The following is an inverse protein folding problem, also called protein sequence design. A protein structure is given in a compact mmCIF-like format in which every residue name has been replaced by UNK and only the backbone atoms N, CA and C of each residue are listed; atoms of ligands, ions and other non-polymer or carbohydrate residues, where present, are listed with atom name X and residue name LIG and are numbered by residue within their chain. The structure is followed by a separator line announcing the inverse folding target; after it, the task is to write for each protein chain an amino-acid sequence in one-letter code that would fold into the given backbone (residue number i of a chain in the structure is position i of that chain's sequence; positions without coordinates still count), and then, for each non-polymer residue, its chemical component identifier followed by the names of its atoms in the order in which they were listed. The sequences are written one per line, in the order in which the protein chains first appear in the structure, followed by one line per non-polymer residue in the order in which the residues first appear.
data_IF_094518368330
#
_entry.id   IF_094518368330
#
_cell.length_a   1.000
_cell.length_b   1.000
_cell.length_c   1.000
_cell.angle_alpha   90.00
_cell.angle_beta   90.00
_cell.angle_gamma   90.00
#
_symmetry.space_group_name_H-M   'P 1'
#
loop_
_entity.id
_entity.type
_entity.pdbx_description
1 polymer ?
#
# COMPACT_ATOMS: atom_id res chain seq x y z
N UNK A 1 2.92 -3.22 33.14
CA UNK A 1 3.41 -3.88 32.05
C UNK A 1 3.98 -3.46 31.34
N UNK A 2 4.72 -4.00 30.28
CA UNK A 2 5.84 -3.54 29.02
C UNK A 2 4.71 -2.93 27.77
N UNK A 3 5.52 -2.10 27.30
CA UNK A 3 4.87 -1.19 26.00
C UNK A 3 5.17 -2.18 24.55
N UNK A 4 4.14 -1.58 23.81
CA UNK A 4 4.42 -2.25 22.53
C UNK A 4 5.83 -2.63 21.89
N UNK A 5 6.38 -1.44 21.83
CA UNK A 5 7.96 -0.96 21.69
C UNK A 5 8.90 -1.78 22.50
N UNK A 6 8.95 -2.06 24.21
CA UNK A 6 9.55 -2.41 24.57
C UNK A 6 9.23 -4.52 23.91
N UNK A 7 8.64 -4.31 23.88
CA UNK A 7 8.22 -6.13 23.38
C UNK A 7 8.56 -6.14 22.20
N UNK A 8 8.74 -5.52 20.93
CA UNK A 8 8.92 -5.27 19.48
C UNK A 8 10.74 -5.75 20.34
N UNK A 9 11.30 -4.62 20.51
CA UNK A 9 12.70 -4.64 21.23
C UNK A 9 13.23 -5.24 21.66
N UNK A 10 12.91 -6.68 22.39
CA UNK A 10 12.88 -7.71 22.93
C UNK A 10 12.87 -9.12 21.99
N UNK A 11 12.50 -8.98 21.21
CA UNK A 11 11.54 -10.12 20.35
C UNK A 11 12.71 -10.77 19.59
N UNK A 12 13.58 -11.98 19.51
CA UNK A 12 14.02 -12.47 19.11
C UNK A 12 13.97 -13.37 17.10
N UNK A 13 13.71 -12.15 16.37
CA UNK A 13 13.83 -12.54 14.93
C UNK A 13 14.48 -13.53 14.58
N UNK A 14 14.14 -14.18 13.67
CA UNK A 14 14.45 -15.22 12.69
C UNK A 14 15.24 -14.61 11.19
N UNK A 15 16.43 -15.20 11.36
CA UNK A 15 16.56 -14.34 9.88
C UNK A 15 15.35 -14.60 8.77
N UNK A 16 14.94 -13.63 7.73
CA UNK A 16 13.96 -13.72 6.65
C UNK A 16 14.08 -14.75 5.92
N UNK A 17 15.30 -15.32 5.97
CA UNK A 17 14.96 -16.46 5.03
C UNK A 17 14.77 -17.60 5.10
N UNK A 18 14.89 -18.02 6.84
CA UNK A 18 14.04 -18.98 7.73
C UNK A 18 12.82 -18.72 7.60
N UNK A 19 12.17 -17.70 7.74
CA UNK A 19 10.75 -17.31 7.79
C UNK A 19 10.04 -18.06 6.19
N UNK A 20 10.74 -17.31 5.29
CA UNK A 20 10.61 -17.72 4.13
C UNK A 20 10.43 -18.77 3.70
N UNK A 21 11.38 -19.96 3.69
CA UNK A 21 11.85 -21.48 4.18
C UNK A 21 10.24 -22.29 5.11
N UNK A 22 9.56 -21.85 6.01
CA UNK A 22 8.32 -21.95 6.10
C UNK A 22 7.29 -22.22 5.12
N UNK A 23 7.18 -20.98 4.21
CA UNK A 23 6.39 -20.84 3.01
C UNK A 23 7.09 -21.82 1.63
N UNK A 24 7.78 -22.36 2.15
CA UNK A 24 9.07 -23.16 0.76
C UNK A 24 9.08 -22.03 -0.49
N UNK A 25 9.40 -20.77 0.33
CA UNK A 25 10.24 -19.42 -0.87
C UNK A 25 11.40 -19.92 -0.58
N UNK A 26 12.35 -20.30 -1.99
CA UNK A 26 14.23 -20.17 -2.00
C UNK A 26 14.39 -18.94 -1.97
N UNK A 27 15.50 -18.82 -1.68
CA UNK A 27 16.76 -17.42 -1.13
C UNK A 27 16.73 -16.73 -2.70
N UNK A 28 17.00 -17.44 -3.59
CA UNK A 28 17.10 -16.25 -4.94
C UNK A 28 15.98 -16.17 -5.37
N UNK A 29 14.94 -16.11 -4.36
CA UNK A 29 13.10 -15.80 -5.03
C UNK A 29 12.84 -14.17 -3.85
N UNK A 30 14.06 -14.24 -2.76
CA UNK A 30 13.78 -12.85 -2.21
C UNK A 30 14.84 -11.64 -2.94
N UNK A 31 14.38 -10.73 -2.56
CA UNK A 31 15.50 -9.43 -2.04
C UNK A 31 15.42 -8.79 -0.95
N UNK A 32 16.74 -8.89 -0.62
CA UNK A 32 16.65 -8.82 0.98
C UNK A 32 16.78 -7.40 1.31
N UNK A 33 16.35 -6.54 2.25
CA UNK A 33 15.89 -5.54 2.54
C UNK A 33 16.48 -5.58 3.86
N UNK A 34 18.00 -6.06 4.36
CA UNK A 34 18.92 -6.85 5.85
C UNK A 34 18.25 -8.03 6.55
N UNK A 35 18.52 -8.32 7.72
CA UNK A 35 18.31 -9.69 8.09
C UNK A 35 16.56 -10.11 8.54
N UNK A 36 15.92 -9.14 8.60
CA UNK A 36 14.85 -9.38 8.77
C UNK A 36 13.46 -9.14 7.81
N UNK A 37 14.20 -8.16 6.83
CA UNK A 37 13.03 -7.65 5.80
C UNK A 37 13.23 -8.44 4.36
N UNK A 38 12.38 -8.87 3.14
CA UNK A 38 12.87 -8.84 1.86
C UNK A 38 11.57 -8.79 1.05
N UNK A 39 11.85 -8.51 -0.08
CA UNK A 39 10.46 -8.33 -1.26
C UNK A 39 10.53 -9.72 -1.38
N UNK A 40 9.23 -10.28 -2.30
CA UNK A 40 9.23 -11.40 -3.46
C UNK A 40 9.58 -11.21 -4.58
N UNK A 41 9.80 -11.73 -5.26
CA UNK A 41 10.43 -11.91 -6.47
C UNK A 41 9.34 -11.98 -7.58
N UNK A 42 9.07 -11.30 -8.84
CA UNK A 42 8.24 -11.49 -9.56
C UNK A 42 8.31 -13.49 -10.25
N UNK A 43 9.44 -13.90 -9.92
CA UNK A 43 9.96 -15.07 -10.81
C UNK A 43 8.93 -15.96 -9.24
N UNK A 44 8.83 -15.68 -8.04
CA UNK A 44 8.45 -16.26 -6.86
C UNK A 44 6.97 -16.16 -7.43
N UNK A 45 6.23 -14.78 -7.77
CA UNK A 45 4.89 -15.08 -7.82
C UNK A 45 4.13 -16.46 -9.35
N UNK A 46 5.30 -15.69 -10.30
CA UNK A 46 5.08 -17.12 -11.66
C UNK A 46 4.92 -18.01 -11.32
N UNK A 47 5.94 -18.41 -10.45
CA UNK A 47 6.02 -19.89 -9.87
C UNK A 47 4.99 -20.97 -9.36
N UNK A 48 4.19 -19.79 -8.03
CA UNK A 48 3.23 -20.14 -7.56
C UNK A 48 2.01 -19.91 -8.64
N UNK A 49 1.90 -18.93 -9.66
CA UNK A 49 0.36 -18.73 -9.92
C UNK A 49 -0.66 -19.91 -9.58
N UNK A 50 -0.23 -20.80 -10.35
CA UNK A 50 -0.84 -22.15 -10.67
C UNK A 50 -1.25 -23.22 -9.94
N UNK A 51 -0.25 -22.94 -8.36
CA UNK A 51 -0.66 -23.47 -7.19
C UNK A 51 -1.92 -23.57 -6.91
N UNK A 52 -3.04 -24.47 -5.98
CA UNK A 52 -4.43 -24.16 -5.27
C UNK A 52 -3.96 -22.92 -4.45
N UNK A 53 -5.40 -22.36 -4.29
CA UNK A 53 -5.57 -21.27 -3.18
C UNK A 53 -5.77 -21.52 -2.02
N UNK A 54 -5.08 -21.82 -1.01
CA UNK A 54 -5.66 -21.79 0.66
C UNK A 54 -6.57 -21.20 0.60
N UNK A 55 -7.28 -21.74 2.58
CA UNK A 55 -8.75 -20.57 2.81
C UNK A 55 -8.38 -19.14 2.92
N UNK A 56 -8.95 -18.23 2.48
CA UNK A 56 -9.22 -16.97 3.10
C UNK A 56 -9.78 -16.29 4.13
N UNK A 57 -9.23 -15.96 5.24
CA UNK A 57 -10.43 -15.87 6.35
C UNK A 57 -10.19 -13.58 6.64
N UNK A 58 -11.34 -13.20 6.15
CA UNK A 58 -11.47 -11.83 6.36
C UNK A 58 -11.49 -11.32 7.94
N UNK A 59 -10.33 -10.21 8.77
CA UNK A 59 -10.80 -10.06 9.81
C UNK A 59 -11.92 -8.69 9.87
N UNK A 60 -12.94 -8.22 10.53
CA UNK A 60 -13.86 -7.25 10.07
C UNK A 60 -14.24 -6.85 11.49
N UNK A 61 -14.72 -5.18 11.70
CA UNK A 61 -15.47 -4.75 12.86
C UNK A 61 -16.55 -4.47 12.67
N UNK A 62 -17.44 -4.97 13.58
CA UNK A 62 -19.18 -4.14 13.02
C UNK A 62 -19.18 -2.82 12.73
N UNK A 63 -18.54 -2.03 13.27
CA UNK A 63 -18.79 -0.62 13.35
C UNK A 63 -17.33 0.01 13.37
N UNK A 64 -16.80 1.40 13.05
CA UNK A 64 -15.31 1.76 13.38
C UNK A 64 -15.48 2.39 15.04
N UNK A 65 -14.46 2.62 15.57
CA UNK A 65 -14.66 3.52 16.86
C UNK A 65 -13.07 4.42 17.10
N UNK A 66 -13.08 5.59 17.38
CA UNK A 66 -11.93 6.47 17.45
C UNK A 66 -10.53 5.91 17.78
N UNK A 67 -10.79 4.92 18.96
CA UNK A 67 -9.29 4.66 19.39
C UNK A 67 -8.84 2.99 18.72
N UNK A 68 -9.89 2.83 17.46
CA UNK A 68 -9.38 1.61 17.00
C UNK A 68 -10.00 0.22 17.11
N UNK A 69 -10.09 -0.82 16.71
CA UNK A 69 -11.06 -2.25 17.13
C UNK A 69 -10.51 -2.86 17.16
N UNK A 70 -9.08 -3.42 17.15
CA UNK A 70 -8.08 -4.14 17.55
C UNK A 70 -8.08 -5.16 16.24
N UNK A 71 -8.37 -4.70 15.12
CA UNK A 71 -8.03 -5.82 13.52
C UNK A 71 -7.22 -6.43 13.53
N UNK A 72 -6.07 -5.62 13.05
CA UNK A 72 -4.53 -5.79 13.06
C UNK A 72 -4.04 -6.80 14.37
N UNK A 73 -4.35 -6.46 15.70
CA UNK A 73 -3.93 -7.71 16.82
C UNK A 73 -4.73 -8.85 17.07
N UNK A 74 -6.28 -8.74 16.31
CA UNK A 74 -6.78 -10.23 16.11
C UNK A 74 -6.27 -10.94 14.75
N UNK A 75 -5.63 -10.36 13.80
CA UNK A 75 -5.30 -10.72 12.87
C UNK A 75 -3.89 -11.46 13.16
N UNK A 76 -3.19 -11.02 13.49
CA UNK A 76 -1.54 -10.93 13.87
C UNK A 76 -1.95 -12.77 15.24
N UNK A 77 -2.89 -12.27 16.44
CA UNK A 77 -2.90 -13.62 17.02
C UNK A 77 -3.42 -14.41 16.34
N UNK A 78 -4.18 -14.64 15.59
CA UNK A 78 -4.93 -15.83 14.93
C UNK A 78 -3.92 -16.42 14.02
N UNK A 79 -3.12 -15.43 13.35
CA UNK A 79 -1.91 -16.05 12.78
C UNK A 79 -0.91 -16.90 13.48
N UNK A 80 -0.50 -16.33 14.83
CA UNK A 80 0.20 -17.04 15.60
C UNK A 80 -0.81 -18.37 16.16
N UNK A 81 -1.77 -18.29 16.07
CA UNK A 81 -2.57 -19.29 16.65
C UNK A 81 -2.32 -20.63 15.73
N UNK A 82 -3.09 -20.32 14.54
CA UNK A 82 -2.72 -21.38 13.38
C UNK A 82 -1.51 -21.69 13.24
N UNK A 83 -0.25 -21.09 13.58
CA UNK A 83 1.44 -21.77 13.80
C UNK A 83 1.36 -22.63 14.47
N UNK A 84 1.03 -22.57 15.84
CA UNK A 84 0.74 -22.66 17.23
C UNK A 84 0.58 -24.19 17.13
N UNK A 85 -0.91 -24.19 16.49
CA UNK A 85 -1.58 -25.67 15.63
C UNK A 85 -1.04 -26.47 14.84
N UNK A 86 0.22 -25.79 14.40
CA UNK A 86 0.85 -26.92 13.48
C UNK A 86 0.47 -26.74 11.95
N UNK A 87 -0.24 -25.32 11.77
CA UNK A 87 -0.85 -24.80 10.21
C UNK A 87 -0.04 -23.84 9.75
N UNK A 88 0.29 -24.08 8.15
CA UNK A 88 0.44 -23.36 7.26
C UNK A 88 0.05 -22.39 7.17
N UNK A 89 0.31 -21.00 8.27
CA UNK A 89 -0.57 -19.76 7.92
C UNK A 89 0.11 -18.57 7.67
N UNK A 90 -0.11 -17.82 6.57
CA UNK A 90 0.41 -16.39 6.31
C UNK A 90 -0.79 -15.50 6.67
N UNK A 91 -0.23 -14.15 7.62
CA UNK A 91 -0.87 -13.17 7.43
C UNK A 91 -0.64 -11.81 6.41
N UNK A 92 -1.63 -11.06 5.88
CA UNK A 92 -1.75 -10.67 4.40
C UNK A 92 -2.19 -9.11 5.19
N UNK A 93 -1.38 -8.04 5.17
CA UNK A 93 -1.88 -6.56 6.06
C UNK A 93 -1.22 -5.72 5.45
N UNK A 94 -1.83 -4.23 5.51
CA UNK A 94 -1.51 -3.22 4.62
C UNK A 94 0.17 -2.91 5.51
N UNK A 95 1.25 -2.13 5.19
CA UNK A 95 1.74 -1.09 5.04
C UNK A 95 1.43 0.37 6.14
N UNK A 96 2.12 0.41 7.25
CA UNK A 96 1.27 1.94 7.88
C UNK A 96 1.83 3.15 7.02
N UNK A 97 0.65 4.06 7.37
CA UNK A 97 1.29 5.19 7.17
C UNK A 97 2.42 6.09 8.22
N UNK A 98 2.84 6.90 7.99
CA UNK A 98 3.44 8.02 8.46
C UNK A 98 3.03 8.98 9.70
N UNK A 99 2.12 9.74 8.69
CA UNK A 99 0.78 10.46 9.92
C UNK A 99 0.21 9.64 10.67
N UNK A 100 -0.43 8.54 10.68
CA UNK A 100 -1.33 7.82 11.64
C UNK A 100 -0.41 7.36 12.28
N UNK A 101 0.65 7.00 12.46
CA UNK A 101 2.04 6.65 13.35
C UNK A 101 2.49 7.77 14.06
N UNK A 102 2.58 8.56 13.69
CA UNK A 102 2.85 10.02 14.77
C UNK A 102 1.68 10.72 15.15
N UNK A 103 0.05 10.32 15.35
CA UNK A 103 -0.79 10.22 15.76
C UNK A 103 -1.47 9.66 16.75
N UNK A 104 -3.06 10.11 16.66
CA UNK A 104 -3.53 9.55 17.83
C UNK A 104 -3.62 7.88 17.49
N UNK A 105 -3.65 7.10 16.55
CA UNK A 105 -3.54 5.87 16.34
C UNK A 105 -2.39 5.39 16.69
N UNK A 106 -1.28 5.66 16.47
CA UNK A 106 0.03 5.19 16.64
C UNK A 106 0.61 4.27 15.50
N UNK A 107 1.34 3.30 15.45
CA UNK A 107 1.72 2.36 14.64
C UNK A 107 0.40 1.28 14.41
N UNK A 108 0.64 0.43 13.04
CA UNK A 108 -0.57 -0.54 12.90
C UNK A 108 0.74 -1.85 12.64
N UNK A 109 1.05 -2.02 13.78
CA UNK A 109 1.42 -3.28 13.96
C UNK A 109 1.39 -4.32 14.17
N UNK A 110 0.12 -4.29 14.96
CA UNK A 110 -0.94 -5.08 16.11
C UNK A 110 -0.46 -4.33 17.28
N UNK A 111 0.04 -5.20 18.72
CA UNK A 111 -0.39 -4.70 19.48
C UNK A 111 0.04 -5.66 20.84
N UNK A 112 0.37 -5.61 21.90
CA UNK A 112 1.14 -6.61 23.06
C UNK A 112 1.71 -7.39 22.08
N UNK A 113 1.41 -8.73 22.86
CA UNK A 113 2.02 -9.84 21.95
C UNK A 113 1.60 -10.30 20.91
N UNK A 114 0.68 -9.71 20.32
CA UNK A 114 0.50 -10.08 18.70
C UNK A 114 0.72 -8.88 18.02
N UNK A 115 2.10 -8.93 17.58
CA UNK A 115 2.55 -8.10 16.51
C UNK A 115 3.38 -8.27 15.45
N UNK A 116 3.72 -7.68 14.64
CA UNK A 116 4.32 -7.96 13.31
C UNK A 116 5.89 -7.32 13.57
N UNK A 117 6.71 -7.89 13.22
CA UNK A 117 8.08 -7.10 13.32
C UNK A 117 9.39 -7.86 12.63
N UNK A 118 9.99 -6.97 11.68
CA UNK A 118 10.17 -5.35 13.19
C UNK A 118 9.62 -4.42 13.15
N UNK A 119 9.06 -4.30 13.96
CA UNK A 119 7.95 -2.92 14.49
C UNK A 119 8.64 -1.45 13.82
N UNK A 120 9.39 -1.11 14.19
CA UNK A 120 9.86 0.55 13.81
C UNK A 120 10.35 0.51 12.93
N UNK A 121 10.86 -0.56 11.55
CA UNK A 121 11.12 -0.44 10.37
C UNK A 121 9.98 -0.12 9.64
N UNK A 122 8.62 -1.11 10.06
CA UNK A 122 7.11 -1.12 9.54
C UNK A 122 6.69 0.17 9.43
N UNK A 123 6.81 0.65 10.77
CA UNK A 123 6.00 1.66 10.72
C UNK A 123 6.74 3.31 10.51
N UNK A 124 7.89 3.02 9.83
CA UNK A 124 8.37 4.50 9.40
C UNK A 124 8.65 4.18 8.12
N UNK A 125 10.13 3.78 7.82
CA UNK A 125 10.32 3.63 5.88
C UNK A 125 10.35 2.26 5.80
N UNK A 126 10.31 1.29 6.37
CA UNK A 126 10.09 0.15 5.26
C UNK A 126 10.70 -0.49 4.59
N UNK A 127 10.63 -0.44 3.27
CA UNK A 127 11.15 -0.61 2.39
C UNK A 127 11.34 0.23 1.13
N UNK A 128 10.63 1.25 1.54
CA UNK A 128 10.60 2.32 0.30
C UNK A 128 9.29 2.09 -0.30
N UNK A 129 8.36 2.04 -0.15
CA UNK A 129 7.45 1.90 -1.11
C UNK A 129 6.28 3.38 -1.39
N UNK A 130 6.16 3.54 0.33
CA UNK A 130 5.32 4.50 0.10
C UNK A 130 6.39 5.75 -0.67
N UNK A 131 7.71 5.85 0.02
CA UNK A 131 8.15 7.07 -0.76
C UNK A 131 8.33 7.06 -2.16
N UNK A 132 8.32 5.55 -2.74
CA UNK A 132 8.42 5.53 -4.17
C UNK A 132 6.62 5.52 -4.94
N UNK A 133 5.75 5.31 -4.53
CA UNK A 133 4.26 6.25 -4.25
C UNK A 133 4.17 7.51 -4.60
N UNK A 134 4.97 8.38 -3.06
CA UNK A 134 4.95 9.56 -3.70
C UNK A 134 5.45 10.50 -4.19
N UNK A 135 6.73 9.60 -4.39
CA UNK A 135 7.71 10.23 -5.71
C UNK A 135 7.07 10.05 -7.38
N UNK A 136 6.33 9.15 -7.62
CA UNK A 136 5.43 9.13 -9.02
C UNK A 136 4.32 9.90 -8.58
N UNK A 137 3.58 10.23 -7.91
CA UNK A 137 2.39 11.15 -7.37
C UNK A 137 3.20 12.71 -8.16
N UNK A 138 4.17 12.77 -7.22
CA UNK A 138 4.74 14.14 -7.25
C UNK A 138 4.92 14.90 -8.63
N UNK A 139 6.39 13.00 -9.44
CA UNK A 139 6.29 13.51 -10.89
C UNK A 139 5.05 13.49 -11.69
N UNK A 140 4.34 13.25 -11.44
CA UNK A 140 3.10 13.68 -12.30
C UNK A 140 2.74 14.89 -12.23
N UNK A 141 2.53 15.38 -11.00
CA UNK A 141 2.12 16.92 -11.25
C UNK A 141 3.45 17.84 -11.50
N UNK A 142 4.58 17.58 -11.22
CA UNK A 142 5.36 18.24 -12.04
C UNK A 142 5.51 18.54 -13.25
N UNK A 143 5.24 16.61 -13.75
CA UNK A 143 5.43 16.89 -15.66
C UNK A 143 3.71 17.60 -16.34
N UNK A 144 3.03 17.44 -15.19
CA UNK A 144 1.71 18.62 -15.53
C UNK A 144 1.88 19.53 -15.59
N UNK A 145 2.79 20.62 -14.22
CA UNK A 145 2.56 21.76 -14.27
C UNK A 145 3.89 22.27 -15.84
N UNK A 146 4.80 21.63 -15.94
CA UNK A 146 5.75 21.49 -16.50
C UNK A 146 5.00 21.37 -18.28
N UNK A 147 4.16 20.82 -18.11
CA UNK A 147 3.51 20.44 -19.79
C UNK A 147 2.97 22.25 -19.92
N UNK A 148 2.11 22.65 -18.91
CA UNK A 148 1.08 23.85 -19.23
C UNK A 148 2.09 25.03 -19.11
N UNK A 149 3.57 25.03 -18.29
CA UNK A 149 4.33 25.93 -18.82
C UNK A 149 5.70 26.03 -19.56
N UNK A 150 5.33 24.94 -20.20
CA UNK A 150 5.95 24.95 -21.58
C UNK A 150 5.44 24.97 -23.40
N UNK A 151 4.44 25.40 -23.13
CA UNK A 151 3.10 25.44 -23.86
C UNK A 151 2.41 25.40 -24.05
N UNK A 152 2.17 24.26 -23.05
CA UNK A 152 0.16 23.97 -23.11
C UNK A 152 0.13 23.54 -24.47
N UNK A 153 0.30 22.64 -25.34
CA UNK A 153 -0.34 22.06 -26.52
C UNK A 153 -1.42 21.01 -26.37
N UNK A 154 -1.82 20.29 -25.22
CA UNK A 154 -2.61 19.61 -25.11
C UNK A 154 -4.02 20.93 -24.73
N UNK A 155 -3.78 22.14 -24.85
CA UNK A 155 -4.86 23.48 -24.27
C UNK A 155 -5.42 23.01 -22.80
N UNK A 156 -4.54 22.42 -21.75
CA UNK A 156 -5.19 22.48 -20.52
C UNK A 156 -5.82 23.79 -19.53
N UNK A 157 -6.74 23.70 -19.06
CA UNK A 157 -7.35 25.02 -18.55
C UNK A 157 -7.04 24.41 -17.01
N UNK A 158 -5.93 25.67 -16.46
CA UNK A 158 -5.03 25.67 -15.43
C UNK A 158 -6.04 25.68 -13.83
N UNK A 159 -7.17 25.92 -14.09
CA UNK A 159 -8.06 26.38 -13.51
C UNK A 159 -8.83 25.00 -12.81
N UNK A 160 -8.61 24.16 -13.60
CA UNK A 160 -9.45 22.60 -13.87
C UNK A 160 -8.60 21.38 -13.69
N UNK A 161 -7.36 21.59 -13.42
CA UNK A 161 -6.22 20.69 -12.75
C UNK A 161 -6.70 19.88 -11.52
N UNK A 162 -6.86 18.93 -11.52
CA UNK A 162 -7.52 17.60 -10.37
C UNK A 162 -6.41 17.31 -10.04
N UNK A 163 -5.20 16.82 -10.32
CA UNK A 163 -4.29 15.94 -9.80
C UNK A 163 -4.14 16.77 -8.99
N UNK A 164 -3.49 16.26 -7.52
CA UNK A 164 -3.02 16.93 -6.50
C UNK A 164 -1.74 16.45 -6.03
N UNK A 165 -0.83 17.19 -5.54
CA UNK A 165 0.41 16.64 -4.75
C UNK A 165 0.42 15.67 -3.72
N UNK A 166 1.15 15.10 -2.24
CA UNK A 166 1.02 14.25 -1.74
C UNK A 166 2.10 14.19 -0.95
N UNK A 167 1.77 14.21 0.30
CA UNK A 167 3.23 13.59 1.51
C UNK A 167 2.28 12.89 2.40
N UNK A 168 3.47 12.05 2.77
CA UNK A 168 2.30 10.83 3.97
C UNK A 168 3.01 11.45 4.99
N UNK A 169 1.74 12.62 5.73
CA UNK A 169 1.75 13.46 6.43
C UNK A 169 0.29 13.66 6.84
N UNK A 170 0.04 13.65 7.94
CA UNK A 170 -0.94 14.60 8.18
C UNK A 170 -0.73 16.18 8.47
N UNK A 171 -0.78 16.86 7.77
CA UNK A 171 -0.83 18.41 7.10
C UNK A 171 -1.51 19.01 6.96
N UNK A 172 -2.52 19.68 7.81
CA UNK A 172 -3.60 20.60 7.12
C UNK A 172 -3.94 21.84 6.94
N UNK A 173 -1.80 22.78 6.96
CA UNK A 173 -1.61 23.38 6.13
C UNK A 173 -1.54 23.46 5.01
N UNK A 174 -1.13 22.49 4.65
CA UNK A 174 -1.19 21.73 3.04
C UNK A 174 -2.57 21.44 2.19
N UNK A 175 -3.45 21.64 3.34
CA UNK A 175 -5.09 21.00 2.07
C UNK A 175 -5.13 22.17 1.07
N UNK A 176 -5.07 23.20 1.06
CA UNK A 176 -5.32 24.24 -0.02
C UNK A 176 -3.67 25.26 0.56
N UNK A 177 -3.37 25.33 -1.13
CA UNK A 177 -1.78 26.52 -1.26
C UNK A 177 -2.53 27.33 -2.52
N UNK A 178 -1.32 27.90 -2.59
CA UNK A 178 -1.33 28.23 -4.07
C UNK A 178 0.30 28.05 -4.22
N UNK A 179 0.83 27.78 -5.92
CA UNK A 179 1.65 27.19 -6.44
C UNK A 179 1.75 28.24 -7.65
N UNK A 180 2.81 28.01 -7.99
CA UNK A 180 3.77 29.29 -9.08
C UNK A 180 3.48 30.33 -8.70
N UNK A 181 3.84 30.95 -7.63
CA UNK A 181 3.93 32.33 -7.04
C UNK A 181 5.71 32.33 -7.25
N UNK A 182 5.80 33.99 -8.33
CA UNK A 182 6.85 34.36 -7.93
C UNK A 182 7.45 34.63 -9.70
N UNK A 183 7.99 34.45 -10.07
CA UNK A 183 8.53 34.88 -11.46
C UNK A 183 7.86 33.99 -12.92
N UNK A 184 8.10 34.45 -13.84
CA UNK A 184 7.60 33.97 -15.12
C UNK A 184 7.75 32.22 -15.25
N UNK A 185 9.32 32.13 -14.84
CA UNK A 185 9.59 31.13 -15.06
C UNK A 185 9.14 29.84 -13.64
N UNK A 186 8.39 30.65 -13.09
CA UNK A 186 7.97 29.82 -11.46
C UNK A 186 6.64 29.11 -11.73
N UNK A 187 6.42 28.72 -12.77
CA UNK A 187 5.05 28.23 -13.28
C UNK A 187 3.88 29.20 -13.42
N UNK A 188 2.66 28.61 -13.42
CA UNK A 188 1.94 29.35 -13.42
C UNK A 188 0.56 29.19 -12.07
N UNK A 189 0.28 30.29 -11.65
CA UNK A 189 -0.52 30.91 -10.32
C UNK A 189 -1.35 30.31 -10.26
N UNK A 190 -1.92 29.46 -9.14
CA UNK A 190 -2.91 28.47 -9.00
C UNK A 190 -2.87 27.71 -8.17
N UNK A 191 -4.65 27.56 -7.48
CA UNK A 191 -5.08 26.61 -6.23
C UNK A 191 -4.33 25.02 -6.60
N UNK A 192 -3.77 25.11 -5.32
CA UNK A 192 -3.46 23.11 -5.18
C UNK A 192 -3.18 22.80 -4.20
N UNK A 193 -3.39 21.65 -3.56
CA UNK A 193 -3.36 20.74 -2.20
C UNK A 193 -2.67 19.48 -2.37
N UNK A 194 -1.94 19.04 -0.53
CA UNK A 194 -1.51 17.72 -0.72
C UNK A 194 -2.19 16.91 -0.19
N UNK A 195 -2.66 15.70 -0.53
CA UNK A 195 -3.33 14.58 0.11
C UNK A 195 -2.20 13.92 0.98
N UNK A 196 -2.14 13.03 2.05
CA UNK A 196 -1.63 11.93 2.57
C UNK A 196 -1.76 10.78 1.23
N UNK A 197 -0.39 10.26 1.35
CA UNK A 197 0.17 9.42 0.30
C UNK A 197 -0.59 8.32 0.14
N UNK A 198 -1.76 7.77 1.15
CA UNK A 198 -2.01 6.19 1.67
C UNK A 198 -3.87 6.94 0.82
N UNK A 199 -3.95 8.35 0.80
CA UNK A 199 -4.98 8.82 -0.10
C UNK A 199 -5.10 9.09 -1.67
N UNK A 200 -3.65 9.17 -2.50
CA UNK A 200 -2.98 9.09 -3.70
C UNK A 200 -3.75 7.79 -4.31
N UNK A 201 -4.18 8.13 -5.53
CA UNK A 201 -5.01 7.14 -6.74
C UNK A 201 -3.34 6.29 -6.85
N UNK A 202 -2.59 6.84 -6.86
CA UNK A 202 -1.24 5.81 -6.79
C UNK A 202 -1.23 5.02 -6.27
N UNK A 203 -1.72 4.89 -4.83
CA UNK A 203 -1.70 4.39 -3.96
C UNK A 203 -2.54 3.34 -4.51
N UNK A 204 -3.55 2.97 -4.63
CA UNK A 204 -5.12 2.55 -4.75
C UNK A 204 -4.73 2.05 -6.27
N UNK A 205 -4.72 2.11 -7.43
CA UNK A 205 -3.97 1.75 -8.48
C UNK A 205 -2.77 0.87 -8.23
N UNK A 206 -1.50 1.05 -7.68
CA UNK A 206 -0.55 -0.06 -7.37
C UNK A 206 -1.20 -1.36 -6.62
N UNK A 207 -2.16 -1.06 -5.37
CA UNK A 207 -2.96 -2.03 -5.23
C UNK A 207 -4.11 -2.80 -5.32
N UNK A 208 -4.16 -2.38 -6.66
CA UNK A 208 -5.16 -3.19 -7.37
C UNK A 208 -4.58 -3.92 -8.67
N UNK A 209 -3.23 -3.34 -8.99
CA UNK A 209 -2.81 -3.76 -9.76
C UNK A 209 -1.94 -5.35 -10.03
N UNK A 210 -2.25 -6.14 -10.66
CA UNK A 210 -1.70 -7.59 -11.08
C UNK A 210 -0.30 -7.70 -11.44
N UNK A 211 0.27 -7.01 -12.40
CA UNK A 211 1.63 -6.91 -12.89
C UNK A 211 1.90 -5.24 -12.86
N UNK A 212 3.56 -5.39 -13.60
CA UNK A 212 3.69 -4.19 -14.01
C UNK A 212 3.32 -3.96 -15.69
N UNK A 213 2.55 -4.63 -16.38
CA UNK A 213 1.99 -4.44 -17.71
C UNK A 213 0.25 -3.89 -17.26
N UNK A 214 -0.31 -4.43 -16.24
CA UNK A 214 -1.19 -3.81 -15.39
C UNK A 214 -1.42 -2.45 -14.87
N UNK A 215 -0.14 -2.29 -14.17
CA UNK A 215 0.22 -1.34 -13.59
C UNK A 215 0.20 0.08 -14.63
N UNK A 216 1.16 0.03 -15.10
CA UNK A 216 1.21 0.66 -16.90
C UNK A 216 -0.22 1.69 -17.05
N UNK A 217 -0.89 0.47 -17.86
CA UNK A 217 -2.46 0.09 -18.26
C UNK A 217 -3.32 1.04 -17.46
N UNK A 218 -3.26 1.01 -16.11
CA UNK A 218 -4.16 1.83 -15.00
C UNK A 218 -3.22 3.00 -15.04
N UNK A 219 -1.88 3.20 -14.74
CA UNK A 219 -1.71 4.56 -14.24
C UNK A 219 -1.44 5.44 -15.65
N UNK A 220 -2.04 5.02 -16.91
CA UNK A 220 -2.21 5.56 -18.00
C UNK A 220 -3.39 6.21 -18.52
N UNK A 221 -4.21 5.45 -17.73
CA UNK A 221 -5.63 6.37 -17.25
C UNK A 221 -6.27 7.44 -16.67
N UNK A 222 -4.88 7.64 -16.02
CA UNK A 222 -5.62 8.90 -14.69
C UNK A 222 -5.73 9.87 -15.23
N UNK A 223 -6.97 10.44 -15.02
CA UNK A 223 -7.17 11.95 -15.25
C UNK A 223 -6.49 12.67 -14.36
N UNK A 224 -5.78 13.70 -15.08
CA UNK A 224 -4.71 14.61 -14.43
C UNK A 224 -5.27 16.31 -14.48
N UNK A 225 -6.34 16.64 -15.73
CA UNK A 225 -6.80 18.22 -15.77
C UNK A 225 -7.67 17.58 -16.83
N UNK A 226 -9.03 18.93 -17.17
CA UNK A 226 -9.34 19.11 -18.14
C UNK A 226 -8.93 20.29 -19.02
N UNK A 227 -9.35 20.18 -20.53
CA UNK A 227 -9.06 20.90 -21.40
C UNK A 227 -10.04 22.70 -21.20
N UNK A 228 -10.19 23.43 -22.13
CA UNK A 228 -10.55 24.72 -22.24
C UNK A 228 -11.95 24.26 -23.11
N UNK A 229 -11.96 23.16 -23.39
CA UNK A 229 -13.21 22.56 -23.95
C UNK A 229 -14.10 21.46 -23.67
N UNK A 230 -13.21 21.02 -22.25
CA UNK A 230 -13.80 20.46 -21.35
C UNK A 230 -13.05 18.92 -21.71
N UNK A 231 -12.15 18.55 -22.26
CA UNK A 231 -12.00 17.03 -22.87
C UNK A 231 -10.80 17.00 -21.49
N UNK A 232 -11.13 15.33 -20.54
CA UNK A 232 -10.17 14.92 -19.84
C UNK A 232 -8.75 14.84 -20.79
N UNK A 233 -7.84 14.95 -19.64
CA UNK A 233 -6.58 14.64 -20.11
C UNK A 233 -6.11 14.17 -19.36
N UNK A 234 -5.20 12.58 -19.85
CA UNK A 234 -4.72 11.68 -19.02
C UNK A 234 -3.03 11.58 -18.88
N UNK A 235 -2.69 11.08 -17.68
CA UNK A 235 -1.19 10.44 -17.69
C UNK A 235 -0.55 10.14 -18.57
N UNK A 236 -1.32 9.43 -19.65
CA UNK A 236 -0.85 9.08 -21.12
C UNK A 236 -0.09 10.18 -21.97
N UNK A 237 -1.73 11.22 -22.10
CA UNK A 237 -1.18 12.25 -22.42
C UNK A 237 -0.05 12.76 -22.56
N UNK A 238 0.32 13.31 -21.24
CA UNK A 238 1.30 13.97 -21.00
C UNK A 238 2.56 12.89 -20.95
N UNK A 239 2.46 12.00 -21.37
CA UNK A 239 3.65 10.97 -21.61
C UNK A 239 4.24 10.67 -20.17
N UNK A 240 3.64 10.48 -19.01
CA UNK A 240 3.99 10.34 -17.49
C UNK A 240 4.66 8.98 -17.36
N UNK A 241 3.19 8.27 -17.55
CA UNK A 241 3.29 6.25 -17.42
C UNK A 241 4.62 5.69 -16.93
N UNK A 242 5.94 5.80 -18.15
CA UNK A 242 7.02 5.20 -18.24
C UNK A 242 7.88 5.83 -16.76
N UNK A 243 7.56 6.95 -16.46
CA UNK A 243 8.60 7.54 -15.75
C UNK A 243 7.75 7.10 -14.28
N UNK A 244 6.60 6.97 -14.09
CA UNK A 244 5.57 6.78 -12.94
C UNK A 244 6.10 5.38 -12.43
N UNK A 245 6.00 4.56 -13.49
CA UNK A 245 5.91 2.84 -13.40
C UNK A 245 7.49 2.69 -13.17
N UNK A 246 8.38 3.15 -13.77
CA UNK A 246 9.82 2.91 -12.95
C UNK A 246 10.32 3.56 -12.00
N UNK A 247 9.47 4.47 -10.76
CA UNK A 247 10.10 4.97 -9.77
C UNK A 247 9.19 3.55 -9.01
N UNK A 248 8.14 3.24 -9.30
CA UNK A 248 7.63 2.10 -8.66
C UNK A 248 7.81 0.59 -8.73
N UNK A 249 8.94 0.45 -9.41
CA UNK A 249 9.12 -1.17 -10.26
C UNK A 249 9.51 -1.72 -8.70
N UNK A 250 9.80 -1.50 -7.40
CA UNK A 250 10.41 -2.04 -6.63
C UNK A 250 8.78 -2.00 -5.58
N UNK A 251 8.15 -0.79 -5.67
CA UNK A 251 6.93 -0.89 -4.63
C UNK A 251 5.67 -1.91 -5.02
N UNK A 252 6.11 -2.50 -6.12
CA UNK A 252 4.89 -3.41 -6.78
C UNK A 252 5.05 -4.88 -6.02
N UNK A 253 6.32 -5.33 -5.71
CA UNK A 253 6.87 -6.31 -4.99
C UNK A 253 6.22 -6.51 -3.60
N UNK A 254 5.32 -7.31 -3.03
CA UNK A 254 5.12 -7.46 -1.66
C UNK A 254 6.35 -7.65 -0.81
N UNK A 255 6.43 -7.35 0.82
CA UNK A 255 7.12 -7.29 1.16
C UNK A 255 6.91 -8.81 2.63
N UNK A 256 7.88 -9.29 2.82
CA UNK A 256 7.50 -10.43 3.77
C UNK A 256 8.25 -10.06 4.66
N UNK A 257 7.66 -9.87 6.10
CA UNK A 257 8.22 -9.74 7.55
C UNK A 257 7.90 -11.48 8.01
N UNK A 258 7.80 -11.05 9.85
CA UNK A 258 7.38 -12.07 10.61
C UNK A 258 6.60 -11.67 12.21
N UNK A 259 5.74 -12.46 12.15
CA UNK A 259 5.32 -12.19 13.90
C UNK A 259 6.12 -12.36 14.85
N UNK A 260 5.91 -11.43 16.30
CA UNK A 260 6.38 -12.27 17.22
C UNK A 260 6.80 -13.80 17.34
N UNK A 261 5.68 -14.65 16.96
CA UNK A 261 6.28 -15.79 17.09
C UNK A 261 6.37 -16.79 15.80
N UNK A 262 7.37 -15.79 14.63
CA UNK A 262 7.60 -16.56 13.51
C UNK A 262 6.52 -16.74 12.48
N UNK A 263 5.07 -16.67 12.78
CA UNK A 263 4.56 -16.81 11.26
C UNK A 263 4.92 -16.01 10.59
N UNK A 264 4.61 -16.22 9.14
CA UNK A 264 4.91 -15.11 7.78
C UNK A 264 3.85 -14.01 8.08
N UNK A 265 4.27 -12.96 7.85
CA UNK A 265 3.22 -11.98 7.14
C UNK A 265 3.97 -10.93 6.33
N UNK A 266 2.99 -11.19 5.02
CA UNK A 266 3.38 -10.29 3.68
C UNK A 266 2.23 -8.73 4.22
N UNK A 267 3.11 -8.27 3.87
CA UNK A 267 2.67 -6.67 3.88
C UNK A 267 3.05 -5.60 3.08
N UNK A 268 1.80 -5.25 1.83
CA UNK A 268 2.11 -4.60 1.32
C UNK A 268 1.01 -3.43 0.62
N UNK A 269 1.36 -2.02 0.41
CA UNK A 269 0.27 -1.26 0.15
C UNK A 269 -0.39 -0.74 1.43
N UNK A 270 -1.22 0.73 1.31
CA UNK A 270 -1.76 1.06 2.42
C UNK A 270 -3.18 2.02 2.38
N UNK A 271 -4.11 1.26 1.18
CA UNK A 271 -5.09 2.50 0.90
C UNK A 271 -6.07 2.61 1.56
N UNK A 272 -6.58 3.87 2.27
CA UNK A 272 -7.36 4.39 3.28
C UNK A 272 -8.93 4.26 2.98
N UNK A 273 -9.56 2.81 3.73
CA UNK A 273 -10.72 2.57 3.55
C UNK A 273 -11.76 3.73 3.10
N UNK A 274 -11.79 5.16 3.88
CA UNK A 274 -12.76 5.99 3.69
C UNK A 274 -12.48 6.79 2.01
N UNK A 275 -11.00 6.47 1.34
CA UNK A 275 -10.86 7.17 0.20
C UNK A 275 -10.58 6.31 -0.51
N UNK A 276 -10.62 5.23 -0.53
CA UNK A 276 -9.72 3.57 -1.22
C UNK A 276 -10.78 2.26 -0.83
N UNK A 277 -9.96 1.51 -1.73
CA UNK A 277 -10.61 -0.16 -0.74
C UNK A 277 -10.19 -0.07 0.55
N UNK A 278 -9.06 0.31 0.91
CA UNK A 278 -9.06 0.26 2.82
C UNK A 278 -8.46 -1.26 3.04
N UNK A 279 -7.91 -1.91 2.43
CA UNK A 279 -6.89 -3.49 2.26
C UNK A 279 -6.21 -3.42 1.44
N UNK A 280 -5.14 -4.25 2.06
CA UNK A 280 -4.04 -4.85 1.11
C UNK A 280 -3.64 -5.04 -0.11
N UNK A 281 -2.68 -4.97 -1.03
CA UNK A 281 -2.56 -5.09 -2.68
C UNK A 281 -2.87 -6.88 -2.54
N UNK A 282 -3.82 -6.75 -4.09
CA UNK A 282 -4.63 -7.82 -3.99
C UNK A 282 -3.27 -8.83 -4.67
N UNK A 283 -1.98 -8.16 -5.48
CA UNK A 283 -1.06 -9.35 -5.52
C UNK A 283 -0.51 -9.81 -4.04
N UNK A 284 -0.60 -9.34 -2.86
CA UNK A 284 -0.15 -9.49 -1.91
C UNK A 284 -1.05 -10.86 -1.37
N UNK A 285 -2.53 -10.53 -1.57
CA UNK A 285 -3.61 -11.24 -0.88
C UNK A 285 -3.46 -12.89 -1.85
N UNK A 286 -3.24 -12.90 -3.37
CA UNK A 286 -3.30 -13.56 -4.26
C UNK A 286 -1.80 -15.06 -3.83
N UNK A 287 -0.50 -14.18 -4.00
CA UNK A 287 0.53 -14.64 -3.68
C UNK A 287 0.33 -15.57 -2.18
N UNK A 288 -0.25 -14.83 -1.06
CA UNK A 288 -0.41 -15.14 -0.20
C UNK A 288 -1.06 -16.55 -0.32
N UNK A 289 -2.35 -16.40 -0.59
CA UNK A 289 -3.18 -17.65 -1.20
C UNK A 289 -2.44 -19.15 -1.77
N UNK A 290 -1.72 -18.63 -2.52
CA UNK A 290 -0.27 -19.69 -2.94
C UNK A 290 0.28 -20.29 -2.03
N UNK A 291 0.64 -19.40 -0.80
CA UNK A 291 2.00 -19.56 -0.16
C UNK A 291 1.40 -20.79 1.12
N UNK A 292 0.72 -21.04 1.47
CA UNK A 292 -0.34 -21.09 2.81
C UNK A 292 -1.67 -21.79 2.38
N UNK A 293 -1.57 -22.80 3.78
CA UNK A 293 -3.46 -23.46 3.72
C UNK A 293 -4.47 -22.43 4.49
N UNK A 294 -4.01 -21.25 5.09
CA UNK A 294 -5.02 -19.96 5.40
C UNK A 294 -3.97 -19.25 5.40
N UNK A 295 -4.90 -17.85 5.05
CA UNK A 295 -5.00 -16.67 5.11
C UNK A 295 -5.57 -15.47 5.60
N UNK A 296 -5.18 -14.80 6.14
CA UNK A 296 -5.15 -14.00 7.68
C UNK A 296 -5.41 -12.64 6.80
N UNK A 297 -6.13 -12.04 6.20
CA UNK A 297 -6.15 -10.59 5.92
C UNK A 297 -7.29 -9.91 7.05
N UNK A 298 -7.65 -8.35 6.50
CA UNK A 298 -8.09 -7.72 7.11
C UNK A 298 -8.79 -6.73 6.25
N UNK A 299 -10.01 -6.12 6.49
CA UNK A 299 -10.38 -4.40 5.76
C UNK A 299 -10.70 -3.57 7.06
N UNK A 300 -10.04 -2.35 6.39
CA UNK A 300 -10.21 -0.43 7.46
C UNK A 300 -11.45 -0.74 7.53
N UNK A 301 -11.53 0.51 8.50
CA UNK A 301 -12.92 0.49 9.86
C UNK A 301 -13.95 -0.87 10.25
N UNK A 302 -14.96 -0.73 9.97
CA UNK A 302 -16.18 -1.22 10.15
C UNK A 302 -16.47 -1.90 9.29
N UNK A 303 -17.30 -2.75 9.35
CA UNK A 303 -17.87 -3.82 7.72
C UNK A 303 -18.77 -2.75 7.04
N UNK A 304 -19.39 -1.52 7.53
CA UNK A 304 -20.26 -1.07 6.40
C UNK A 304 -19.14 -0.02 5.70
N UNK A 305 -18.39 -0.50 5.54
CA UNK A 305 -17.05 -0.01 4.48
C UNK A 305 -16.20 -0.50 4.03
N UNK A 306 -15.15 -1.05 5.16
CA UNK A 306 -14.12 -1.44 4.82
C UNK A 306 -14.23 -2.93 4.33
N UNK A 307 -15.33 -4.20 4.99
CA UNK A 307 -15.43 -5.26 4.61
C UNK A 307 -16.26 -4.90 3.25
N UNK A 308 -17.36 -4.36 3.18
CA UNK A 308 -17.99 -4.07 1.57
C UNK A 308 -17.24 -3.60 0.12
N UNK A 309 -16.35 -2.90 0.61
CA UNK A 309 -15.66 -2.33 -0.14
C UNK A 309 -14.49 -3.55 -0.57
N UNK A 310 -13.93 -4.15 0.36
CA UNK A 310 -13.42 -5.77 0.14
C UNK A 310 -14.48 -6.72 -1.14
N UNK A 311 -15.22 -6.83 -0.72
CA UNK A 311 -16.44 -7.50 -1.59
C UNK A 311 -16.35 -7.39 -2.52
N UNK A 312 -16.73 -5.62 -2.85
CA UNK A 312 -17.29 -5.18 -3.87
C UNK A 312 -16.18 -4.71 -4.74
N UNK A 313 -14.92 -4.03 -4.42
CA UNK A 313 -13.91 -3.80 -4.81
C UNK A 313 -12.75 -4.65 -5.30
N UNK A 314 -12.25 -5.29 -3.85
CA UNK A 314 -10.75 -5.84 -3.99
C UNK A 314 -11.47 -7.27 -4.74
N UNK A 315 -12.16 -8.23 -4.27
CA UNK A 315 -12.62 -9.12 -4.05
C UNK A 315 -13.42 -9.29 -5.67
N UNK A 316 -14.37 -8.56 -6.11
CA UNK A 316 -14.89 -8.91 -7.93
C UNK A 316 -13.40 -8.23 -8.74
N UNK A 317 -12.56 -7.79 -8.44
CA UNK A 317 -11.54 -7.59 -9.04
C UNK A 317 -10.66 -8.84 -9.88
N UNK A 318 -10.44 -8.77 -8.41
CA UNK A 318 -9.47 -9.86 -8.28
C UNK A 318 -9.84 -11.43 -8.03
N UNK A 319 -10.77 -11.69 -7.97
CA UNK A 319 -11.61 -13.41 -8.05
C UNK A 319 -11.38 -14.07 -6.88
N UNK A 320 -11.42 -13.04 -5.61
CA UNK A 320 -11.18 -13.48 -3.88
C UNK A 320 -12.65 -14.27 -3.77
N UNK A 321 -12.58 -15.06 -2.80
CA UNK A 321 -13.35 -15.49 -1.94
C UNK A 321 -13.08 -15.78 -0.61
N UNK A 322 -13.68 -15.24 0.47
CA UNK A 322 -13.20 -15.37 1.73
C UNK A 322 -14.36 -16.69 2.32
N UNK A 323 -13.67 -17.24 3.19
CA UNK A 323 -14.38 -18.87 3.55
C UNK A 323 -15.11 -18.53 4.53
#
# INVERSE_FOLDING_TARGET
MKTDIEIAQEAKMLHIREVAEKLGIAEDELELYGKYKAKLSDELIERVKDEPDGKLILVTAINPTPAGEGKTTISVGLGEAFGQLGKKAVIALREPSLGPCFGIKGGAAGGGYAQVVPMEDLNLHFTGDFHAITSANNLLAALLDNHIQQGNELGIDPRQVVWKRCLDMNDRVLRNIVVGLGRKMDGMVREDHFVITVASEIMAVLCLADDMHDLKRRLGKIIVAYTYDGKPVTADDIKATGAMAALLKDALKPNLIQTLEHTPAIVHGGPFANIAHGCNSVRATKTALKLADYVITEAGFGADLGAEKFFDIKSRMAGLHPD
#
